data_IF_840736359939
#
_entry.id   IF_840736359939
#
_cell.length_a   1.000
_cell.length_b   1.000
_cell.length_c   1.000
_cell.angle_alpha   90.00
_cell.angle_beta   90.00
_cell.angle_gamma   90.00
#
_symmetry.space_group_name_H-M   'P 1'
#
loop_
_entity.id
_entity.type
_entity.pdbx_description
1 polymer ?
#
# COMPACT_ATOMS: atom_id res chain seq x y z
N UNK A 1 -22.56 -29.04 36.58
CA UNK A 1 -23.78 -28.59 36.18
C UNK A 1 -24.53 -28.25 37.49
N UNK A 2 -25.32 -26.86 37.24
CA UNK A 2 -25.17 -25.73 38.31
C UNK A 2 -26.99 -25.53 37.84
N UNK A 3 -27.56 -25.95 39.30
CA UNK A 3 -29.25 -26.04 39.20
C UNK A 3 -29.60 -24.93 40.00
N UNK A 4 -30.45 -24.02 39.41
CA UNK A 4 -31.14 -22.62 40.60
C UNK A 4 -32.19 -23.13 40.55
N UNK A 5 -32.53 -23.49 42.17
CA UNK A 5 -34.08 -23.56 42.71
C UNK A 5 -34.92 -22.39 43.10
N UNK A 6 -35.44 -22.14 42.96
CA UNK A 6 -36.37 -20.71 43.38
C UNK A 6 -38.00 -21.63 43.85
N UNK A 7 -37.86 -21.41 45.17
CA UNK A 7 -39.07 -21.77 45.84
C UNK A 7 -40.44 -20.70 45.93
N UNK A 8 -41.27 -21.49 45.84
CA UNK A 8 -42.51 -20.11 46.39
C UNK A 8 -43.06 -20.80 47.17
N UNK A 9 -43.18 -20.35 48.86
CA UNK A 9 -44.09 -21.24 49.80
C UNK A 9 -45.20 -20.57 49.74
N UNK A 10 -46.20 -21.45 50.05
CA UNK A 10 -47.56 -21.28 50.37
C UNK A 10 -47.63 -21.11 51.87
N UNK A 11 -48.11 -20.40 52.48
CA UNK A 11 -48.99 -20.26 53.67
C UNK A 11 -50.03 -20.30 54.04
N UNK A 12 -50.31 -20.18 55.49
CA UNK A 12 -51.79 -20.70 56.29
C UNK A 12 -51.87 -19.87 56.61
N UNK A 13 -53.12 -19.23 56.99
CA UNK A 13 -53.38 -18.14 57.86
C UNK A 13 -52.80 -17.12 59.04
N UNK A 14 -52.32 -18.33 59.62
CA UNK A 14 -51.07 -18.18 60.77
C UNK A 14 -50.04 -17.70 60.07
N UNK A 15 -49.57 -17.93 59.06
CA UNK A 15 -48.13 -17.42 58.35
C UNK A 15 -47.37 -18.20 58.41
N UNK A 16 -47.92 -19.50 58.76
CA UNK A 16 -46.78 -21.14 58.52
C UNK A 16 -46.93 -21.76 57.54
N UNK A 17 -45.29 -21.67 56.74
CA UNK A 17 -45.77 -22.42 55.59
C UNK A 17 -46.15 -23.80 55.49
N UNK A 18 -46.94 -24.08 54.60
CA UNK A 18 -47.61 -25.26 54.75
C UNK A 18 -47.55 -26.15 53.34
N UNK A 19 -47.05 -25.07 52.23
CA UNK A 19 -46.12 -25.95 51.03
C UNK A 19 -45.01 -25.44 50.55
N UNK A 20 -44.44 -25.68 49.49
CA UNK A 20 -42.93 -25.35 48.92
C UNK A 20 -43.59 -25.74 47.31
N UNK A 21 -43.83 -25.09 46.49
CA UNK A 21 -43.78 -25.12 45.36
C UNK A 21 -42.63 -24.34 44.27
N UNK A 22 -41.47 -25.72 44.03
CA UNK A 22 -40.13 -24.82 43.44
C UNK A 22 -40.24 -25.26 41.73
N UNK A 23 -39.79 -24.10 40.98
CA UNK A 23 -39.09 -24.85 39.70
C UNK A 23 -37.72 -25.27 39.60
N UNK A 24 -37.29 -26.15 38.58
CA UNK A 24 -35.90 -26.80 38.92
C UNK A 24 -35.11 -26.21 37.59
N UNK A 25 -34.45 -24.98 36.95
CA UNK A 25 -34.71 -24.55 36.42
C UNK A 25 -32.56 -25.07 35.69
N UNK A 26 -32.34 -26.04 35.16
CA UNK A 26 -31.46 -26.57 34.95
C UNK A 26 -30.70 -25.23 33.81
N UNK A 27 -29.63 -24.21 34.13
CA UNK A 27 -29.00 -23.40 33.75
C UNK A 27 -27.44 -23.62 33.15
N UNK A 28 -27.38 -24.87 32.73
CA UNK A 28 -26.44 -25.52 32.32
C UNK A 28 -26.26 -25.25 30.93
N UNK A 29 -27.54 -26.12 30.18
CA UNK A 29 -27.89 -26.07 28.95
C UNK A 29 -27.79 -24.26 27.68
N UNK A 30 -28.51 -23.60 28.89
CA UNK A 30 -28.75 -22.39 28.15
C UNK A 30 -27.22 -21.63 28.02
N UNK A 31 -26.35 -22.01 28.99
CA UNK A 31 -24.82 -21.63 29.12
C UNK A 31 -24.42 -21.53 28.33
N UNK A 32 -24.68 -23.17 27.85
CA UNK A 32 -23.15 -23.81 26.80
C UNK A 32 -24.07 -23.09 25.23
N UNK A 33 -25.48 -23.36 25.07
CA UNK A 33 -26.24 -22.65 23.66
C UNK A 33 -25.83 -21.13 23.46
N UNK A 34 -25.77 -20.39 24.40
CA UNK A 34 -24.72 -18.76 24.05
C UNK A 34 -23.46 -19.00 23.86
N UNK A 35 -22.69 -20.05 24.67
CA UNK A 35 -21.48 -19.43 24.40
C UNK A 35 -21.18 -20.54 23.15
N UNK A 36 -21.84 -21.14 22.15
CA UNK A 36 -22.08 -22.04 21.06
C UNK A 36 -22.46 -20.80 19.86
N UNK A 37 -23.85 -19.65 20.20
CA UNK A 37 -23.90 -18.96 19.53
C UNK A 37 -22.79 -17.52 18.98
N UNK A 38 -22.53 -17.34 20.28
CA UNK A 38 -21.40 -16.07 20.47
C UNK A 38 -19.85 -16.66 19.61
N UNK A 39 -19.86 -18.32 20.17
CA UNK A 39 -18.19 -18.27 19.08
C UNK A 39 -18.61 -18.40 17.71
N UNK A 40 -20.25 -19.21 17.08
CA UNK A 40 -20.21 -18.99 15.88
C UNK A 40 -19.90 -17.62 15.12
N UNK A 41 -20.73 -16.79 15.70
CA UNK A 41 -21.26 -15.54 14.96
C UNK A 41 -19.19 -14.67 15.71
N UNK A 42 -18.78 -14.98 16.15
CA UNK A 42 -17.32 -14.29 16.02
C UNK A 42 -16.53 -15.41 15.09
N UNK A 43 -16.90 -16.56 14.83
CA UNK A 43 -16.17 -17.24 13.29
C UNK A 43 -16.83 -16.67 11.80
N UNK A 44 -17.75 -16.52 11.97
CA UNK A 44 -18.16 -15.59 11.09
C UNK A 44 -18.00 -14.20 10.86
N UNK A 45 -17.46 -13.36 12.14
CA UNK A 45 -16.88 -12.22 11.34
C UNK A 45 -15.79 -11.99 11.51
N UNK A 46 -14.79 -13.87 11.57
CA UNK A 46 -13.94 -13.74 11.08
C UNK A 46 -13.68 -13.61 9.89
N UNK A 47 -14.11 -14.44 9.23
CA UNK A 47 -14.28 -14.92 7.80
C UNK A 47 -14.59 -13.99 7.11
N UNK A 48 -15.19 -12.53 7.17
CA UNK A 48 -14.94 -11.58 6.61
C UNK A 48 -13.62 -10.63 6.37
N UNK A 49 -12.79 -10.95 7.07
CA UNK A 49 -11.73 -10.02 7.29
C UNK A 49 -10.64 -10.76 6.28
N UNK A 50 -10.30 -10.22 5.25
CA UNK A 50 -9.14 -10.67 4.45
C UNK A 50 -7.83 -10.39 5.02
N UNK A 51 -7.48 -11.06 6.21
CA UNK A 51 -6.18 -11.29 6.63
C UNK A 51 -6.20 -12.39 7.77
N UNK A 52 -4.86 -12.55 8.57
CA UNK A 52 -5.14 -13.54 9.34
C UNK A 52 -5.38 -12.67 11.01
N UNK A 53 -6.26 -12.66 11.76
CA UNK A 53 -6.68 -12.27 13.14
C UNK A 53 -5.61 -13.41 13.73
N UNK A 54 -4.43 -13.30 15.41
CA UNK A 54 -3.74 -13.52 16.09
C UNK A 54 -4.16 -13.17 17.13
N UNK A 55 -3.37 -14.05 18.32
CA UNK A 55 -3.06 -13.77 19.21
C UNK A 55 -1.85 -14.95 19.70
N UNK A 56 -0.53 -13.76 20.64
CA UNK A 56 0.12 -14.75 21.34
C UNK A 56 0.06 -14.61 22.55
N UNK A 57 0.79 -15.21 23.53
CA UNK A 57 1.56 -14.88 24.78
C UNK A 57 2.91 -15.56 24.91
N UNK A 58 3.61 -14.52 25.50
CA UNK A 58 5.08 -14.82 25.94
C UNK A 58 4.93 -16.07 26.76
N UNK A 59 6.14 -17.05 25.87
CA UNK A 59 6.55 -18.42 26.16
C UNK A 59 5.35 -19.04 26.09
N UNK A 60 4.61 -19.05 25.25
CA UNK A 60 3.67 -19.89 24.83
C UNK A 60 3.33 -19.79 23.38
N UNK A 61 4.02 -18.90 22.72
CA UNK A 61 3.45 -18.63 21.20
C UNK A 61 2.20 -18.38 21.02
N UNK A 62 1.78 -19.03 20.03
CA UNK A 62 -0.21 -18.13 19.42
C UNK A 62 -1.01 -19.13 20.18
N UNK A 63 -1.72 -18.51 21.11
CA UNK A 63 -3.15 -18.78 21.91
C UNK A 63 -4.10 -18.51 20.83
N UNK A 64 -4.33 -17.92 19.74
CA UNK A 64 -4.72 -18.13 18.61
C UNK A 64 -4.70 -17.81 17.26
N UNK A 65 -5.33 -18.64 16.25
CA UNK A 65 -4.55 -18.16 15.11
C UNK A 65 -6.17 -18.13 14.54
N UNK A 66 -6.51 -17.19 13.41
CA UNK A 66 -7.49 -17.55 12.25
C UNK A 66 -7.33 -18.57 11.39
N UNK A 67 -8.61 -19.55 11.00
CA UNK A 67 -7.99 -20.21 9.61
C UNK A 67 -7.45 -19.61 8.07
N UNK A 68 -7.98 -18.36 8.42
CA UNK A 68 -7.26 -17.31 7.01
C UNK A 68 -5.76 -17.90 6.45
N UNK A 69 -4.66 -18.19 7.84
CA UNK A 69 -3.33 -18.84 7.70
C UNK A 69 -3.11 -19.71 6.76
N UNK A 70 -4.09 -20.70 6.70
CA UNK A 70 -3.68 -21.79 5.42
C UNK A 70 -4.43 -21.30 3.60
N UNK A 71 -5.35 -20.43 3.88
CA UNK A 71 -5.27 -19.58 2.67
C UNK A 71 -4.24 -18.94 2.33
N UNK A 72 -3.53 -17.91 2.76
CA UNK A 72 -2.93 -17.32 2.78
C UNK A 72 -2.09 -17.58 2.47
N UNK A 73 -1.07 -18.55 3.77
CA UNK A 73 0.29 -18.98 3.81
C UNK A 73 0.48 -20.50 3.61
N UNK A 74 -0.13 -21.60 3.74
CA UNK A 74 -0.40 -22.86 3.03
C UNK A 74 -0.26 -23.80 4.44
N UNK A 75 -0.03 -23.13 5.58
CA UNK A 75 0.39 -23.68 6.86
C UNK A 75 -1.36 -24.19 7.26
N UNK A 76 -1.55 -25.28 8.53
CA UNK A 76 -2.31 -25.23 8.88
C UNK A 76 -2.45 -24.52 10.02
N UNK A 77 -3.52 -24.13 10.85
CA UNK A 77 -3.52 -24.01 12.54
C UNK A 77 -2.83 -24.66 13.10
N UNK A 78 -2.89 -25.90 13.07
CA UNK A 78 -1.91 -26.86 13.73
C UNK A 78 -0.71 -27.35 13.42
N UNK A 79 -0.40 -27.26 12.25
CA UNK A 79 1.30 -26.93 12.33
C UNK A 79 1.76 -25.48 12.87
N UNK A 80 0.90 -24.49 12.87
CA UNK A 80 1.31 -23.00 13.34
C UNK A 80 1.91 -22.87 14.46
N UNK A 81 0.98 -23.22 15.50
CA UNK A 81 0.66 -23.53 16.72
C UNK A 81 1.67 -25.07 17.68
N UNK A 82 2.23 -25.53 16.58
CA UNK A 82 2.70 -26.78 17.11
C UNK A 82 4.18 -26.29 17.61
N UNK A 83 5.13 -25.32 16.84
CA UNK A 83 6.31 -25.01 17.31
C UNK A 83 5.74 -22.95 17.87
N UNK A 84 6.57 -22.67 19.03
CA UNK A 84 6.13 -21.56 19.33
C UNK A 84 7.05 -20.36 18.89
N UNK A 85 8.22 -20.95 18.60
CA UNK A 85 9.05 -20.11 17.53
C UNK A 85 8.69 -20.05 15.89
N UNK A 86 7.44 -20.73 15.30
CA UNK A 86 6.91 -21.05 13.98
C UNK A 86 7.14 -19.53 13.00
N UNK A 87 6.55 -18.78 14.14
CA UNK A 87 6.35 -17.29 12.82
C UNK A 87 7.89 -17.04 13.09
N UNK A 88 8.68 -16.98 14.11
CA UNK A 88 10.42 -16.40 13.93
C UNK A 88 11.01 -17.39 12.88
N UNK A 89 10.63 -18.31 12.31
CA UNK A 89 11.36 -19.58 11.19
C UNK A 89 11.26 -19.20 9.97
N UNK A 90 9.85 -18.51 9.56
CA UNK A 90 9.16 -18.15 8.21
C UNK A 90 9.57 -16.84 8.44
N UNK A 91 9.68 -16.14 8.99
CA UNK A 91 10.27 -14.45 8.52
C UNK A 91 11.21 -14.69 7.78
N UNK A 92 11.53 -14.15 6.55
CA UNK A 92 12.31 -13.78 5.72
C UNK A 92 13.97 -13.31 6.32
N UNK A 93 14.81 -13.90 6.19
CA UNK A 93 16.13 -13.82 7.05
C UNK A 93 16.33 -12.15 7.06
N UNK A 94 16.17 -11.29 6.00
CA UNK A 94 16.68 -10.18 5.81
C UNK A 94 15.51 -9.03 6.88
N UNK A 95 14.49 -9.33 7.07
CA UNK A 95 13.58 -8.58 7.54
C UNK A 95 13.80 -9.24 9.13
N UNK A 96 14.43 -10.63 9.45
CA UNK A 96 14.25 -10.93 11.23
C UNK A 96 14.68 -10.59 12.07
N UNK A 97 15.76 -9.56 11.89
CA UNK A 97 16.41 -8.76 13.22
C UNK A 97 15.47 -7.38 13.69
N UNK A 98 14.72 -7.06 12.55
CA UNK A 98 13.99 -5.90 13.03
C UNK A 98 12.68 -6.57 12.97
N UNK A 99 12.05 -7.02 12.97
CA UNK A 99 10.77 -7.74 12.99
C UNK A 99 10.85 -8.52 14.41
N UNK A 100 11.97 -9.01 15.00
CA UNK A 100 12.34 -9.35 16.44
C UNK A 100 12.65 -8.28 17.27
N UNK A 101 13.52 -7.16 17.01
CA UNK A 101 13.69 -6.21 17.81
C UNK A 101 11.90 -5.71 18.68
N UNK A 102 11.05 -5.18 17.39
CA UNK A 102 9.79 -4.67 17.21
C UNK A 102 8.98 -5.57 18.12
N UNK A 103 9.13 -7.16 17.95
CA UNK A 103 7.91 -8.06 18.93
C UNK A 103 9.20 -8.14 20.17
N UNK A 104 10.05 -8.31 20.87
CA UNK A 104 10.55 -8.39 21.88
C UNK A 104 10.71 -6.83 22.50
N UNK A 105 10.47 -5.77 21.69
CA UNK A 105 9.65 -4.31 22.19
C UNK A 105 8.53 -4.18 23.06
N UNK A 106 7.54 -5.06 21.92
CA UNK A 106 6.25 -5.22 22.45
C UNK A 106 5.86 -6.17 23.66
N UNK A 107 6.68 -7.18 23.70
CA UNK A 107 6.79 -8.12 24.85
C UNK A 107 6.86 -7.24 26.13
N UNK A 108 7.89 -6.41 26.34
CA UNK A 108 8.36 -6.21 26.99
C UNK A 108 7.82 -4.74 27.45
N UNK A 109 6.63 -4.45 26.78
CA UNK A 109 5.87 -3.21 27.01
C UNK A 109 5.32 -3.21 28.67
N UNK A 110 5.29 -1.81 29.29
CA UNK A 110 5.41 -1.71 30.18
C UNK A 110 3.53 -0.81 30.38
N UNK A 111 3.12 -1.04 29.36
CA UNK A 111 1.72 -0.42 29.18
C UNK A 111 1.31 -0.56 27.91
N UNK A 112 -0.26 -0.96 27.70
CA UNK A 112 -0.92 -0.92 26.48
C UNK A 112 -0.43 -0.13 25.10
N UNK A 113 -0.23 -0.56 24.25
CA UNK A 113 -0.01 0.04 22.99
C UNK A 113 -0.14 -0.29 21.51
N UNK A 114 -0.45 0.51 20.71
CA UNK A 114 -0.90 -0.47 19.34
C UNK A 114 0.68 -0.13 18.66
N UNK A 115 0.81 -1.09 17.71
CA UNK A 115 2.51 -0.90 16.44
C UNK A 115 2.12 -1.31 15.73
N UNK A 116 3.03 -0.97 14.23
CA UNK A 116 2.34 -1.88 13.04
C UNK A 116 4.21 -2.61 12.42
N UNK A 117 4.19 -3.53 11.99
CA UNK A 117 5.42 -4.13 11.12
C UNK A 117 4.76 -4.80 9.84
N UNK A 118 5.82 -4.32 9.43
CA UNK A 118 6.17 -4.94 7.74
C UNK A 118 6.76 -5.65 7.76
N UNK A 119 7.07 -7.23 7.41
CA UNK A 119 7.81 -7.71 6.71
C UNK A 119 7.36 -8.71 5.73
N UNK A 120 8.66 -9.70 5.12
CA UNK A 120 8.30 -11.20 4.15
C UNK A 120 8.50 -12.20 5.47
N UNK A 121 6.92 -13.14 5.09
CA UNK A 121 6.86 -14.11 4.80
C UNK A 121 6.85 -15.39 4.51
N UNK A 122 7.73 -16.62 4.56
CA UNK A 122 7.91 -17.66 3.70
C UNK A 122 6.33 -18.86 3.35
N UNK A 123 5.90 -18.53 3.03
CA UNK A 123 4.89 -19.38 2.75
C UNK A 123 5.26 -20.91 2.62
N UNK A 124 4.32 -22.19 2.71
CA UNK A 124 4.49 -23.29 2.71
C UNK A 124 5.17 -23.84 1.27
N UNK A 125 4.54 -23.21 0.15
CA UNK A 125 5.02 -23.17 -0.95
C UNK A 125 6.50 -22.67 -1.38
N UNK A 126 7.18 -21.89 -0.57
CA UNK A 126 8.27 -21.27 -0.71
C UNK A 126 7.75 -19.66 -1.27
N UNK A 127 6.83 -19.17 -2.00
CA UNK A 127 6.34 -17.76 -1.82
C UNK A 127 6.68 -17.29 -0.79
N UNK A 128 7.25 -16.03 -1.04
CA UNK A 128 7.32 -14.87 -0.34
C UNK A 128 5.96 -13.93 -0.28
N UNK A 129 6.15 -13.96 0.92
CA UNK A 129 4.65 -13.46 1.21
C UNK A 129 4.66 -11.64 1.92
N UNK A 130 4.67 -10.92 1.24
CA UNK A 130 4.47 -9.25 2.17
C UNK A 130 3.72 -9.45 3.06
N UNK A 131 3.64 -9.10 4.10
CA UNK A 131 3.15 -8.90 5.31
C UNK A 131 2.41 -7.76 6.11
N UNK A 132 1.54 -6.95 5.92
CA UNK A 132 1.62 -5.65 6.91
C UNK A 132 0.93 -6.48 8.01
N UNK A 133 1.60 -6.39 9.23
CA UNK A 133 1.00 -6.86 10.33
C UNK A 133 0.50 -5.30 11.61
N UNK A 134 -0.72 -5.44 11.69
CA UNK A 134 -1.23 -4.27 12.53
C UNK A 134 -1.52 -5.00 14.13
N UNK A 135 -0.39 -4.58 14.86
CA UNK A 135 -0.49 -5.26 16.34
C UNK A 135 -0.86 -4.01 17.78
N UNK A 136 -1.10 -4.94 18.91
CA UNK A 136 -1.51 -4.07 20.28
C UNK A 136 -1.04 -5.20 21.11
N UNK A 137 -0.18 -4.70 22.00
CA UNK A 137 0.31 -5.47 23.06
C UNK A 137 -0.62 -5.01 23.75
N UNK A 138 -0.97 -5.96 24.84
CA UNK A 138 -2.07 -5.71 25.60
C UNK A 138 -1.36 -6.13 27.23
N UNK A 139 -1.26 -5.21 28.12
CA UNK A 139 -1.00 -5.34 29.17
C UNK A 139 -1.39 -5.37 30.68
N UNK A 140 -1.99 -6.78 31.26
CA UNK A 140 -2.89 -6.41 31.94
C UNK A 140 -2.18 -6.43 33.61
N UNK A 141 -1.92 -6.31 34.98
CA UNK A 141 -1.52 -5.92 36.07
C UNK A 141 -2.15 -7.21 36.29
N UNK A 142 -0.95 -8.59 36.95
CA UNK A 142 -0.32 -9.57 37.26
C UNK A 142 -0.73 -11.05 36.26
N UNK A 143 -1.03 -10.81 34.94
CA UNK A 143 -1.23 -11.55 33.89
C UNK A 143 0.04 -11.02 33.10
N UNK A 144 0.94 -12.11 32.21
CA UNK A 144 1.63 -12.57 31.08
C UNK A 144 1.42 -11.51 29.93
N UNK A 145 1.93 -10.41 29.38
CA UNK A 145 1.78 -9.44 28.46
C UNK A 145 1.40 -10.45 26.94
N UNK A 146 0.42 -9.99 26.64
CA UNK A 146 -0.17 -10.82 25.36
C UNK A 146 -0.28 -10.10 23.72
N UNK A 147 -0.24 -10.50 23.13
CA UNK A 147 -0.60 -9.55 21.46
C UNK A 147 -1.44 -9.87 21.03
N UNK A 148 -2.26 -9.28 20.13
CA UNK A 148 -3.10 -9.18 19.42
C UNK A 148 -2.92 -8.38 18.11
N UNK A 149 -3.17 -9.04 16.92
CA UNK A 149 -2.87 -8.72 15.62
C UNK A 149 -3.61 -8.92 14.39
N UNK A 150 -3.48 -8.01 13.18
CA UNK A 150 -3.66 -8.88 12.15
C UNK A 150 -3.30 -8.52 10.68
N UNK A 151 -2.64 -9.68 10.27
CA UNK A 151 -1.75 -9.53 8.77
C UNK A 151 -2.65 -9.43 7.71
N UNK A 152 -1.81 -8.53 7.00
CA UNK A 152 -3.02 -8.62 6.11
C UNK A 152 -1.52 -8.97 4.79
N UNK A 153 -2.33 -9.42 3.93
CA UNK A 153 -1.26 -9.83 3.09
C UNK A 153 -0.89 -8.83 1.73
N UNK A 154 -0.10 -7.55 1.90
CA UNK A 154 0.24 -6.23 0.91
C UNK A 154 0.60 -7.06 -0.26
N UNK A 155 1.25 -8.24 -0.91
CA UNK A 155 1.99 -8.40 -2.25
C UNK A 155 1.87 -7.86 -3.09
N UNK A 156 0.42 -7.64 -3.55
CA UNK A 156 0.27 -6.86 -4.69
C UNK A 156 0.37 -5.55 -4.77
N UNK A 157 0.25 -4.54 -3.76
CA UNK A 157 0.33 -3.35 -3.50
C UNK A 157 2.19 -3.32 -3.37
N UNK A 158 3.31 -4.28 -2.45
CA UNK A 158 4.71 -4.08 -2.90
C UNK A 158 4.75 -4.75 -3.68
N UNK A 159 4.25 -5.31 -4.89
CA UNK A 159 5.07 -5.70 -5.92
C UNK A 159 4.53 -4.68 -7.16
N UNK A 160 3.45 -3.87 -6.96
CA UNK A 160 3.23 -2.33 -7.67
C UNK A 160 4.22 -1.35 -7.78
N UNK A 161 4.41 -1.31 -6.35
CA UNK A 161 5.09 -0.03 -5.68
C UNK A 161 6.61 -0.39 -6.58
N UNK A 162 7.29 -1.56 -6.64
CA UNK A 162 8.11 -2.14 -6.84
C UNK A 162 8.36 -1.30 -8.46
N UNK A 163 7.53 -2.39 -9.30
CA UNK A 163 6.96 -2.42 -10.55
C UNK A 163 7.68 -0.98 -10.82
N UNK A 164 6.53 -0.08 -10.52
CA UNK A 164 6.15 1.71 -10.35
C UNK A 164 7.98 2.37 -10.81
N UNK A 165 8.34 2.23 -9.31
CA UNK A 165 9.64 2.70 -9.09
C UNK A 165 10.63 2.15 -10.00
N UNK A 166 10.65 0.53 -10.16
CA UNK A 166 11.54 0.35 -11.65
C UNK A 166 11.25 0.73 -13.13
N UNK A 167 10.10 1.06 -13.00
CA UNK A 167 9.42 1.61 -14.47
C UNK A 167 10.31 2.89 -14.61
N UNK A 168 10.12 3.49 -13.87
CA UNK A 168 10.50 5.17 -13.83
C UNK A 168 12.18 4.95 -13.68
N UNK A 169 12.84 4.59 -13.24
CA UNK A 169 14.23 4.10 -12.85
C UNK A 169 14.66 3.75 -14.60
N UNK A 170 14.40 2.80 -14.94
CA UNK A 170 14.89 2.46 -16.14
C UNK A 170 14.15 3.85 -17.45
N UNK A 171 13.23 4.66 -16.90
CA UNK A 171 12.74 5.51 -17.70
C UNK A 171 13.85 6.38 -17.71
N UNK A 172 14.46 6.61 -16.90
CA UNK A 172 15.32 8.18 -16.38
C UNK A 172 17.00 7.57 -16.58
N UNK A 173 17.15 6.51 -16.48
CA UNK A 173 18.30 5.66 -17.28
C UNK A 173 18.35 5.82 -18.81
N UNK A 174 17.36 5.60 -19.28
CA UNK A 174 17.13 5.71 -21.21
C UNK A 174 17.42 7.15 -21.50
N UNK A 175 16.85 7.73 -20.67
CA UNK A 175 16.73 9.48 -21.05
C UNK A 175 17.95 10.05 -20.82
N UNK A 176 18.66 9.69 -19.20
CA UNK A 176 19.98 10.29 -19.16
C UNK A 176 21.30 9.96 -20.66
N UNK A 177 20.79 8.70 -20.87
CA UNK A 177 21.63 7.64 -21.64
C UNK A 177 21.68 8.38 -23.29
N UNK A 178 20.35 8.79 -23.33
CA UNK A 178 20.76 9.34 -24.88
C UNK A 178 21.05 11.09 -24.47
N UNK A 179 21.56 11.34 -23.59
CA UNK A 179 21.94 13.03 -23.83
C UNK A 179 21.06 13.95 -24.49
N UNK A 180 19.56 13.76 -24.58
CA UNK A 180 18.73 14.50 -24.72
C UNK A 180 18.49 15.32 -24.23
N UNK A 181 17.60 16.37 -24.09
CA UNK A 181 16.87 17.20 -23.13
C UNK A 181 15.49 16.88 -23.65
N UNK A 182 14.79 16.19 -22.53
CA UNK A 182 13.16 15.99 -22.32
C UNK A 182 12.23 17.18 -21.57
N UNK A 183 11.39 17.50 -22.40
CA UNK A 183 10.18 18.51 -22.21
C UNK A 183 8.92 17.48 -22.21
N UNK A 184 7.74 18.06 -21.57
CA UNK A 184 6.75 17.36 -21.42
C UNK A 184 5.59 18.78 -21.23
N UNK A 185 4.69 19.06 -21.99
CA UNK A 185 3.89 20.20 -22.13
C UNK A 185 2.27 19.81 -22.23
N UNK A 186 1.89 20.58 -21.29
CA UNK A 186 0.58 20.11 -20.80
C UNK A 186 -0.27 21.53 -21.52
N UNK A 187 -0.64 21.00 -23.23
CA UNK A 187 -1.39 21.73 -23.36
C UNK A 187 -2.51 22.93 -23.34
N UNK A 188 -3.62 22.15 -22.10
CA UNK A 188 -4.68 22.62 -21.52
C UNK A 188 -4.16 23.87 -20.52
N UNK A 189 -2.78 24.26 -19.80
CA UNK A 189 -2.69 24.79 -19.27
C UNK A 189 -1.34 25.74 -19.89
N UNK A 190 -1.42 25.23 -21.10
CA UNK A 190 -0.21 26.04 -21.69
C UNK A 190 1.63 25.73 -20.77
N UNK A 191 1.36 24.61 -20.07
CA UNK A 191 2.79 24.74 -18.78
C UNK A 191 3.65 23.86 -19.51
N UNK A 192 5.22 24.21 -19.72
CA UNK A 192 5.94 23.04 -20.04
C UNK A 192 7.24 23.17 -18.99
N UNK A 193 7.31 21.71 -18.95
CA UNK A 193 8.53 21.47 -18.13
C UNK A 193 9.61 21.02 -19.15
N UNK A 194 10.67 21.28 -18.64
CA UNK A 194 11.51 21.35 -19.28
C UNK A 194 12.90 20.28 -18.68
N UNK A 195 13.68 19.41 -18.80
CA UNK A 195 14.55 18.83 -18.05
C UNK A 195 16.04 20.15 -18.17
N UNK A 196 16.90 19.92 -16.90
CA UNK A 196 17.82 20.59 -17.15
C UNK A 196 18.88 20.18 -18.28
N UNK A 197 18.64 19.27 -18.65
CA UNK A 197 19.64 18.61 -19.90
C UNK A 197 18.86 19.82 -21.25
N UNK A 198 17.88 20.05 -21.34
CA UNK A 198 17.28 20.67 -22.17
C UNK A 198 17.92 22.34 -22.55
N UNK A 199 17.69 22.48 -21.37
CA UNK A 199 18.61 24.02 -20.75
C UNK A 199 19.71 24.02 -21.08
N UNK A 200 20.77 23.29 -20.77
CA UNK A 200 22.06 23.10 -20.94
C UNK A 200 22.04 23.07 -22.57
N UNK A 201 21.41 22.42 -23.43
CA UNK A 201 21.83 22.37 -24.88
C UNK A 201 21.60 23.83 -25.29
N UNK A 202 20.36 24.66 -24.66
CA UNK A 202 20.15 26.18 -25.39
C UNK A 202 20.67 26.90 -24.19
N UNK A 203 21.56 26.86 -23.30
CA UNK A 203 22.40 27.60 -22.58
C UNK A 203 22.17 28.79 -21.76
N UNK A 204 20.74 28.34 -21.08
CA UNK A 204 20.28 28.61 -20.11
C UNK A 204 20.03 28.31 -18.68
N UNK A 205 20.70 26.89 -18.77
CA UNK A 205 20.78 26.95 -17.13
C UNK A 205 21.13 24.84 -17.32
N UNK A 206 21.37 24.43 -15.58
CA UNK A 206 21.27 23.11 -15.59
C UNK A 206 20.69 22.50 -14.79
N UNK A 207 19.19 22.93 -14.63
CA UNK A 207 18.17 22.60 -12.80
C UNK A 207 16.80 22.39 -14.05
N UNK A 208 16.36 21.33 -14.05
CA UNK A 208 14.67 21.24 -14.28
C UNK A 208 13.96 22.42 -14.16
N UNK A 209 12.96 23.28 -14.87
CA UNK A 209 12.07 24.00 -14.97
C UNK A 209 11.21 24.07 -15.73
N UNK A 210 9.87 24.83 -14.91
CA UNK A 210 8.74 24.84 -15.79
C UNK A 210 8.60 26.15 -16.21
N UNK A 211 7.88 26.40 -17.32
CA UNK A 211 7.12 27.23 -17.84
C UNK A 211 5.90 27.60 -18.35
N UNK A 212 5.12 28.67 -17.46
CA UNK A 212 3.78 28.92 -17.88
C UNK A 212 3.85 29.53 -18.91
N UNK A 213 3.26 28.95 -20.39
CA UNK A 213 2.96 30.18 -21.34
C UNK A 213 4.43 29.23 -22.44
N UNK A 214 4.49 28.10 -22.09
CA UNK A 214 5.34 26.96 -23.11
C UNK A 214 5.56 27.26 -24.87
N UNK A 215 4.78 28.09 -25.01
CA UNK A 215 4.61 28.39 -26.59
C UNK A 215 5.80 29.90 -26.64
N UNK A 216 5.40 30.47 -26.21
CA UNK A 216 6.06 31.77 -26.24
C UNK A 216 7.85 31.17 -25.35
N UNK A 217 7.57 30.52 -24.72
CA UNK A 217 9.11 30.38 -24.59
C UNK A 217 10.24 29.56 -25.26
N UNK A 218 8.96 29.03 -25.97
CA UNK A 218 9.89 28.57 -27.64
C UNK A 218 9.96 29.43 -28.67
N UNK A 219 9.20 30.17 -28.77
CA UNK A 219 9.02 31.22 -29.86
C UNK A 219 10.20 31.96 -29.36
N UNK A 220 10.76 32.28 -28.73
CA UNK A 220 11.63 33.21 -27.97
C UNK A 220 13.42 32.21 -28.68
N UNK A 221 13.28 31.17 -28.08
CA UNK A 221 14.31 30.70 -28.64
C UNK A 221 14.10 30.52 -30.10
N UNK A 222 13.78 30.06 -30.47
CA UNK A 222 13.14 29.98 -32.47
C UNK A 222 13.91 30.99 -33.40
N UNK A 223 14.96 30.88 -33.58
CA UNK A 223 15.25 31.92 -34.65
C UNK A 223 14.34 32.01 -35.78
N UNK A 224 14.35 33.50 -36.56
CA UNK A 224 13.54 33.62 -36.81
C UNK A 224 13.07 33.70 -38.21
N UNK A 225 13.91 32.93 -38.75
CA UNK A 225 13.77 32.45 -40.40
C UNK A 225 13.36 31.00 -39.87
N UNK A 226 13.09 30.26 -38.68
CA UNK A 226 12.82 28.88 -38.81
C UNK A 226 11.70 29.43 -37.97
N UNK A 227 11.04 29.91 -37.52
CA UNK A 227 9.50 30.29 -37.05
C UNK A 227 8.54 29.57 -38.16
N UNK A 228 8.40 30.07 -38.97
CA UNK A 228 7.37 29.53 -39.71
C UNK A 228 7.11 28.14 -40.03
N UNK A 229 8.08 27.06 -39.85
CA UNK A 229 8.40 25.73 -40.64
C UNK A 229 8.33 25.20 -39.29
N UNK A 230 8.86 25.66 -37.77
CA UNK A 230 8.80 24.98 -36.82
C UNK A 230 7.20 25.24 -36.36
N UNK A 231 6.10 26.42 -36.55
CA UNK A 231 4.93 26.68 -36.23
C UNK A 231 3.98 25.77 -37.10
N UNK A 232 4.52 25.45 -38.42
CA UNK A 232 3.62 24.45 -39.73
C UNK A 232 3.55 22.99 -38.96
N UNK A 233 4.77 22.36 -39.06
CA UNK A 233 4.91 21.25 -38.28
C UNK A 233 4.40 20.81 -37.12
N UNK A 234 4.57 21.86 -35.91
CA UNK A 234 3.54 21.78 -34.49
C UNK A 234 1.95 22.06 -34.85
N UNK A 235 1.15 22.53 -35.76
CA UNK A 235 0.53 22.70 -35.91
C UNK A 235 -0.56 21.37 -36.57
N UNK A 236 0.58 20.99 -37.59
CA UNK A 236 -0.07 19.39 -38.37
C UNK A 236 0.12 18.31 -37.43
N UNK A 237 1.20 18.31 -36.93
CA UNK A 237 1.11 17.65 -35.50
C UNK A 237 0.24 17.78 -34.57
N UNK A 238 -0.21 18.77 -33.70
CA UNK A 238 -1.71 19.06 -32.90
C UNK A 238 -2.99 18.26 -33.94
N UNK A 239 -3.11 18.95 -34.67
CA UNK A 239 -4.49 18.53 -35.96
C UNK A 239 -4.51 16.88 -36.09
N UNK A 240 -3.50 16.45 -35.64
CA UNK A 240 -3.68 14.69 -35.97
C UNK A 240 -3.14 14.33 -37.59
N UNK A 241 -2.63 15.27 -37.95
CA UNK A 241 -2.20 15.28 -39.76
C UNK A 241 -0.33 14.65 -39.49
N UNK A 242 -0.04 14.40 -38.91
CA UNK A 242 1.58 13.42 -38.71
C UNK A 242 1.70 12.09 -37.51
N UNK A 243 1.98 11.30 -37.78
CA UNK A 243 2.33 10.02 -36.38
C UNK A 243 3.10 10.64 -35.45
N UNK A 244 4.58 11.47 -35.44
CA UNK A 244 5.50 12.36 -35.23
C UNK A 244 5.87 13.52 -35.42
N UNK A 245 6.19 14.08 -34.32
CA UNK A 245 6.42 15.58 -34.77
C UNK A 245 7.97 15.39 -34.50
N UNK A 246 8.76 16.17 -35.71
CA UNK A 246 10.12 16.05 -35.26
C UNK A 246 10.62 17.49 -36.26
N UNK A 247 11.46 18.24 -35.83
CA UNK A 247 11.88 19.39 -36.50
C UNK A 247 13.01 19.87 -36.42
N UNK A 248 14.19 20.29 -37.10
CA UNK A 248 15.69 20.58 -36.93
C UNK A 248 14.94 22.13 -36.99
N UNK A 249 15.70 23.09 -36.48
CA UNK A 249 15.59 24.70 -36.18
C UNK A 249 17.34 24.93 -35.38
N UNK A 250 17.29 26.51 -35.90
CA UNK A 250 18.54 27.21 -35.40
C UNK A 250 17.76 27.44 -33.56
N UNK A 251 18.72 27.39 -32.75
CA UNK A 251 18.13 27.93 -31.28
C UNK A 251 18.91 28.91 -30.81
N UNK A 252 17.93 29.81 -30.42
CA UNK A 252 19.37 31.13 -29.48
C UNK A 252 19.90 29.98 -28.22
N UNK A 253 21.54 30.05 -28.07
CA UNK A 253 22.20 29.70 -27.18
C UNK A 253 22.17 31.09 -26.23
N UNK A 254 21.65 30.68 -24.96
CA UNK A 254 22.21 31.73 -23.56
C UNK A 254 23.43 32.62 -23.48
N UNK A 255 24.75 32.02 -24.97
CA UNK A 255 25.88 32.58 -24.66
C UNK A 255 25.79 33.24 -26.02
N UNK A 256 24.78 33.53 -26.93
CA UNK A 256 24.56 34.68 -27.74
C UNK A 256 24.59 34.06 -29.14
N UNK A 257 24.75 32.96 -29.52
CA UNK A 257 25.21 32.32 -30.65
C UNK A 257 23.61 31.15 -30.89
N UNK A 258 23.91 31.10 -32.03
CA UNK A 258 22.70 29.90 -32.60
C UNK A 258 23.53 28.60 -32.38
N UNK A 259 22.22 27.54 -32.07
CA UNK A 259 22.93 26.19 -32.28
C UNK A 259 21.81 25.27 -32.90
N UNK A 260 22.18 24.30 -33.72
CA UNK A 260 21.38 23.67 -34.47
C UNK A 260 20.63 22.33 -33.39
N UNK A 261 19.43 22.32 -33.39
CA UNK A 261 18.16 21.42 -32.68
C UNK A 261 17.73 20.66 -33.27
N UNK A 262 17.47 19.43 -33.06
CA UNK A 262 16.28 18.86 -33.49
C UNK A 262 15.41 18.35 -32.59
N UNK A 263 13.88 19.14 -32.58
CA UNK A 263 13.01 18.82 -31.56
C UNK A 263 11.80 17.97 -31.97
N UNK A 264 11.70 16.32 -31.40
CA UNK A 264 10.96 15.45 -31.64
C UNK A 264 10.02 15.49 -30.34
N UNK A 265 8.51 14.93 -30.56
CA UNK A 265 7.90 14.41 -29.80
C UNK A 265 6.59 13.58 -30.11
N UNK A 266 5.90 13.34 -29.33
CA UNK A 266 4.36 12.89 -29.56
C UNK A 266 3.54 13.68 -29.21
N UNK A 267 2.46 13.98 -29.32
CA UNK A 267 0.78 13.96 -28.94
C UNK A 267 0.08 12.97 -28.07
N UNK A 268 -0.33 13.62 -26.97
CA UNK A 268 -1.83 12.34 -26.84
C UNK A 268 -2.93 13.70 -27.00
N UNK A 269 -4.15 12.65 -27.37
CA UNK A 269 -5.15 12.77 -28.02
C UNK A 269 -6.28 12.25 -26.87
N UNK A 270 -6.98 13.64 -26.62
CA UNK A 270 -8.71 13.70 -25.87
C UNK A 270 -9.54 14.01 -26.68
N UNK A 271 -10.81 12.98 -27.52
CA UNK A 271 -11.86 13.24 -28.25
C UNK A 271 -11.25 13.94 -29.27
N UNK A 272 -10.45 13.31 -29.56
CA UNK A 272 -9.54 14.01 -31.27
C UNK A 272 -8.48 16.04 -30.83
N UNK A 273 -8.66 15.73 -29.60
CA UNK A 273 -7.90 17.07 -29.54
C UNK A 273 -6.56 16.96 -28.80
N UNK A 274 -5.57 17.39 -29.21
CA UNK A 274 -4.56 17.54 -28.20
C UNK A 274 -4.37 18.16 -27.01
N UNK A 275 -3.86 16.82 -25.78
CA UNK A 275 -4.05 17.22 -24.67
C UNK A 275 -2.76 17.78 -23.76
N UNK A 276 -1.86 16.87 -24.13
CA UNK A 276 0.10 17.08 -23.95
C UNK A 276 0.32 16.78 -24.82
N UNK A 277 1.54 16.82 -24.87
CA UNK A 277 3.10 16.76 -25.95
C UNK A 277 4.36 16.37 -24.88
N UNK A 278 4.64 15.34 -25.41
CA UNK A 278 6.67 15.32 -24.56
C UNK A 278 7.11 14.64 -25.70
N UNK A 279 7.90 14.79 -25.12
CA UNK A 279 9.83 14.47 -26.48
C UNK A 279 10.63 14.74 -26.17
N UNK A 280 11.82 15.00 -26.86
CA UNK A 280 13.51 15.21 -26.46
C UNK A 280 13.98 16.44 -27.41
N UNK A 281 14.47 16.97 -26.77
CA UNK A 281 15.41 17.97 -27.92
C UNK A 281 17.19 17.57 -28.07
N UNK A 282 17.62 17.27 -28.98
CA UNK A 282 18.92 17.23 -28.93
C UNK A 282 19.90 18.21 -29.58
#
# INVERSE_FOLDING_TARGET
RWVRLQFHPETDAAERVISRQGVLIEITEVTEQVLVEVRQRFLRLLETIDGVVWEAEIGVGNTFLSPQVERLFGYSVEEWRADPGFWRAHVHPDDLEEALRIDDAAYNATHSHAYEMSYRLIAKSGKVVWVRDLCRAVVEPGRPNRMIGLMIDVTQQKNTEIDLVRSENRYSLATRGSNDGIWYWDLRTDTLHVSGRFLQIVGLGSRDHVYEGGWRFLEQLIDREDRARVQEAYSRHLSGNSANFSVDFRAFHGAGRLVWVNWRGLAEFEDGVAVRMAGSLS
#
